data_IF_632574497476
#
_entry.id   IF_632574497476
#
_cell.length_a   1.000
_cell.length_b   1.000
_cell.length_c   1.000
_cell.angle_alpha   90.00
_cell.angle_beta   90.00
_cell.angle_gamma   90.00
#
_symmetry.space_group_name_H-M   'P 1'
#
loop_
_entity.id
_entity.type
_entity.pdbx_description
1 polymer ?
#
# COMPACT_ATOMS: atom_id res chain seq x y z
N UNK A 1 57.67 15.07 -42.43
CA UNK A 1 58.64 13.88 -41.72
C UNK A 1 58.39 15.06 -40.27
N UNK A 2 57.15 15.01 -39.02
CA UNK A 2 57.46 15.56 -37.74
C UNK A 2 55.78 14.94 -37.20
N UNK A 3 56.47 13.78 -36.50
CA UNK A 3 54.73 12.59 -36.41
C UNK A 3 55.03 13.58 -34.41
N UNK A 4 53.25 13.57 -34.25
CA UNK A 4 52.93 14.71 -32.92
C UNK A 4 52.78 13.34 -31.85
N UNK A 5 53.13 12.90 -31.12
CA UNK A 5 52.56 12.12 -29.98
C UNK A 5 51.74 11.69 -29.66
N UNK A 6 50.44 10.76 -29.88
CA UNK A 6 49.73 10.27 -28.98
C UNK A 6 49.93 10.45 -27.39
N UNK A 7 48.86 10.95 -26.97
CA UNK A 7 48.62 10.99 -25.40
C UNK A 7 47.47 10.50 -25.29
N UNK A 8 47.92 9.08 -24.14
CA UNK A 8 46.93 8.21 -23.58
C UNK A 8 46.63 8.53 -22.97
N UNK A 9 45.47 8.48 -22.49
CA UNK A 9 44.89 8.74 -20.87
C UNK A 9 43.98 7.29 -20.35
N UNK A 10 45.14 6.68 -19.94
CA UNK A 10 44.92 5.38 -18.83
C UNK A 10 43.92 6.09 -17.91
N UNK A 11 42.80 6.19 -17.98
CA UNK A 11 42.05 6.64 -16.50
C UNK A 11 42.08 5.04 -16.03
N UNK A 12 43.02 4.68 -14.53
CA UNK A 12 43.00 3.41 -13.86
C UNK A 12 41.59 4.04 -12.95
N UNK A 13 40.60 3.08 -13.21
CA UNK A 13 39.59 3.31 -12.08
C UNK A 13 40.00 2.06 -10.72
N UNK A 14 40.26 2.76 -10.08
CA UNK A 14 40.37 2.01 -8.50
C UNK A 14 39.19 1.85 -7.79
N UNK A 15 38.71 0.41 -7.74
CA UNK A 15 37.45 -0.19 -7.41
C UNK A 15 37.83 0.29 -5.59
N UNK A 16 37.43 1.23 -5.13
CA UNK A 16 37.79 1.61 -3.85
C UNK A 16 36.66 1.78 -2.97
N UNK A 17 35.95 0.81 -2.46
CA UNK A 17 35.14 0.90 -0.79
C UNK A 17 34.17 2.60 -1.28
N UNK A 18 32.92 2.15 -1.67
CA UNK A 18 31.78 3.51 -0.64
C UNK A 18 30.74 2.33 -0.74
N UNK A 19 31.05 0.87 0.17
CA UNK A 19 29.87 -0.01 1.21
C UNK A 19 29.47 0.74 1.98
N UNK A 20 28.97 2.02 1.93
CA UNK A 20 28.50 2.45 3.23
C UNK A 20 26.68 2.51 2.81
N UNK A 21 26.29 1.51 4.05
CA UNK A 21 25.09 1.62 4.70
C UNK A 21 23.85 2.28 4.61
N UNK A 22 23.47 1.40 3.91
CA UNK A 22 21.75 1.25 3.88
C UNK A 22 21.36 -0.02 4.93
N UNK A 23 21.65 -0.03 5.69
CA UNK A 23 21.18 -0.30 7.03
C UNK A 23 19.55 -0.15 6.92
N UNK A 24 18.92 0.01 6.13
CA UNK A 24 17.52 -0.25 6.50
C UNK A 24 17.20 -1.06 7.79
N UNK A 25 17.20 -0.44 9.29
CA UNK A 25 16.29 -2.08 9.70
C UNK A 25 15.44 -1.93 9.59
N UNK A 26 15.28 -3.08 8.96
CA UNK A 26 13.53 -3.48 8.29
C UNK A 26 13.08 -4.59 9.81
N UNK A 27 13.21 -3.94 10.58
CA UNK A 27 12.16 -4.39 11.71
C UNK A 27 11.36 -5.13 11.31
N UNK A 28 11.02 -6.43 10.87
CA UNK A 28 10.13 -7.02 10.39
C UNK A 28 8.98 -7.91 10.96
N UNK A 29 8.75 -7.38 12.03
CA UNK A 29 7.20 -7.99 12.71
C UNK A 29 6.37 -8.25 11.50
N UNK A 30 6.02 -9.74 11.73
CA UNK A 30 4.68 -10.24 10.87
C UNK A 30 3.27 -10.54 11.57
N UNK A 31 2.60 -10.51 11.22
CA UNK A 31 1.03 -10.33 11.78
C UNK A 31 0.93 -12.15 11.30
N UNK A 32 0.03 -13.01 12.19
CA UNK A 32 -0.51 -13.80 12.17
C UNK A 32 -1.31 -14.10 10.59
N UNK A 33 -1.58 -12.88 10.47
CA UNK A 33 -2.44 -13.43 8.36
C UNK A 33 -1.26 -12.68 7.63
N UNK A 34 -0.40 -12.24 7.91
CA UNK A 34 0.93 -11.90 6.88
C UNK A 34 1.56 -13.51 6.92
N UNK A 35 1.61 -14.01 7.79
CA UNK A 35 2.37 -15.58 7.80
C UNK A 35 1.61 -16.43 7.34
N UNK A 36 0.11 -16.15 6.94
CA UNK A 36 -1.00 -17.13 6.43
C UNK A 36 -0.76 -16.73 4.80
N UNK A 37 -0.63 -15.40 4.64
CA UNK A 37 -0.64 -14.52 3.42
C UNK A 37 0.55 -14.99 2.64
N UNK A 38 1.74 -15.37 3.08
CA UNK A 38 3.04 -15.55 2.36
C UNK A 38 3.23 -17.44 2.41
N UNK A 39 2.49 -17.95 3.26
CA UNK A 39 2.00 -19.33 3.12
C UNK A 39 1.05 -19.74 2.15
N UNK A 40 0.04 -18.60 1.68
CA UNK A 40 -0.43 -18.99 0.11
C UNK A 40 0.18 -19.04 -0.69
N UNK A 41 1.24 -17.40 -0.80
CA UNK A 41 1.67 -17.33 -1.59
C UNK A 41 3.15 -18.22 -2.30
N UNK A 42 3.38 -19.16 -1.21
CA UNK A 42 4.20 -20.43 -1.17
C UNK A 42 4.01 -21.34 -1.57
N UNK A 43 2.61 -21.78 -1.59
CA UNK A 43 1.57 -22.46 -1.98
C UNK A 43 1.11 -22.34 -3.36
N UNK A 44 1.09 -21.37 -3.75
CA UNK A 44 1.20 -20.91 -5.66
C UNK A 44 2.05 -21.21 -6.01
N UNK A 45 3.48 -20.72 -5.49
CA UNK A 45 4.36 -20.56 -6.26
C UNK A 45 4.96 -22.45 -6.59
N UNK A 46 5.01 -23.05 -5.59
CA UNK A 46 5.10 -24.35 -5.02
C UNK A 46 4.58 -24.92 -6.62
N UNK A 47 3.18 -24.34 -6.96
CA UNK A 47 1.98 -25.74 -7.83
C UNK A 47 2.84 -24.73 -9.27
N UNK A 48 3.19 -23.16 -9.55
CA UNK A 48 3.61 -22.81 -10.41
C UNK A 48 4.76 -23.20 -11.17
N UNK A 49 5.64 -23.31 -10.39
CA UNK A 49 6.94 -23.32 -10.47
C UNK A 49 7.70 -25.41 -10.08
N UNK A 50 6.67 -26.03 -9.82
CA UNK A 50 6.63 -27.49 -9.68
C UNK A 50 7.80 -27.59 -8.75
N UNK A 51 8.04 -27.03 -7.37
CA UNK A 51 8.90 -26.86 -6.76
C UNK A 51 8.38 -27.21 -5.41
N UNK A 52 9.07 -28.18 -4.37
CA UNK A 52 8.76 -28.42 -3.20
C UNK A 52 7.48 -27.44 -2.56
N UNK A 53 7.20 -27.50 -1.22
CA UNK A 53 6.14 -26.76 -0.63
C UNK A 53 7.61 -26.34 0.62
N UNK A 54 8.38 -26.54 1.03
CA UNK A 54 9.29 -26.32 1.94
C UNK A 54 10.54 -24.84 1.33
N UNK A 55 10.91 -25.91 0.07
CA UNK A 55 11.58 -24.46 -0.72
C UNK A 55 10.41 -23.53 -0.84
N UNK A 56 9.47 -23.59 -1.69
CA UNK A 56 8.66 -22.23 -1.75
C UNK A 56 9.05 -21.12 -0.67
N UNK A 57 8.54 -21.85 0.75
CA UNK A 57 8.67 -21.41 2.05
C UNK A 57 9.69 -20.21 1.92
N UNK A 58 10.62 -21.02 1.99
CA UNK A 58 12.51 -20.62 2.17
C UNK A 58 12.03 -20.03 1.14
N UNK A 59 12.23 -19.66 -0.12
CA UNK A 59 12.16 -18.70 -0.99
C UNK A 59 11.73 -17.30 -0.75
N UNK A 60 9.73 -17.55 -0.11
CA UNK A 60 9.54 -16.33 0.23
C UNK A 60 10.16 -16.02 1.68
N UNK A 61 10.56 -16.29 2.30
CA UNK A 61 11.23 -15.63 3.65
C UNK A 61 12.35 -15.41 2.90
N UNK A 62 13.27 -15.65 1.96
CA UNK A 62 14.00 -14.73 1.78
C UNK A 62 14.22 -13.29 1.13
N UNK A 63 12.86 -13.52 0.44
CA UNK A 63 12.00 -12.05 -0.34
C UNK A 63 11.52 -11.41 0.66
N UNK A 64 11.60 -11.70 2.09
CA UNK A 64 11.29 -11.43 2.48
C UNK A 64 12.75 -10.72 4.42
N UNK A 65 13.64 -11.17 3.83
CA UNK A 65 14.74 -10.64 4.26
C UNK A 65 15.74 -11.95 5.71
N UNK A 66 14.80 -12.79 5.35
CA UNK A 66 15.23 -13.99 6.49
C UNK A 66 15.72 -15.01 5.92
N UNK A 67 16.97 -15.66 6.42
CA UNK A 67 17.63 -16.80 6.02
C UNK A 67 16.49 -18.40 5.49
N UNK A 68 15.45 -18.44 6.33
CA UNK A 68 14.49 -19.37 6.38
C UNK A 68 13.25 -19.23 7.20
N UNK A 69 12.51 -19.77 6.53
CA UNK A 69 10.73 -19.57 7.00
C UNK A 69 10.65 -20.17 8.33
N UNK A 70 11.15 -20.77 9.39
CA UNK A 70 11.14 -21.00 10.68
C UNK A 70 12.07 -19.80 11.29
N UNK A 71 12.89 -19.03 10.97
CA UNK A 71 13.25 -17.58 11.23
C UNK A 71 11.76 -16.37 11.26
N UNK A 72 11.41 -16.68 9.99
CA UNK A 72 10.65 -15.52 9.71
C UNK A 72 9.15 -15.88 10.48
N UNK A 73 9.16 -16.98 10.44
CA UNK A 73 7.54 -17.41 11.66
C UNK A 73 7.95 -17.30 13.18
N UNK A 74 9.44 -17.16 13.33
CA UNK A 74 9.90 -16.84 14.98
C UNK A 74 9.64 -15.50 15.30
N UNK A 75 9.75 -15.00 14.57
CA UNK A 75 9.74 -13.52 14.75
C UNK A 75 8.64 -12.59 14.10
N UNK A 76 7.62 -13.12 14.29
CA UNK A 76 5.86 -12.68 14.26
C UNK A 76 6.01 -12.23 15.32
N UNK A 77 4.84 -11.59 15.69
CA UNK A 77 4.13 -10.77 16.78
C UNK A 77 3.33 -11.50 17.67
N UNK A 78 2.95 -11.94 18.71
CA UNK A 78 2.03 -12.45 19.38
C UNK A 78 0.69 -11.47 19.36
N UNK A 79 0.24 -12.70 19.04
CA UNK A 79 -1.96 -12.30 18.25
C UNK A 79 -2.53 -11.37 19.10
N UNK A 80 -2.02 -10.92 20.74
CA UNK A 80 -2.83 -10.23 21.69
C UNK A 80 -2.30 -8.65 21.44
N UNK A 81 -1.49 -8.27 20.71
CA UNK A 81 -1.57 -6.95 20.84
C UNK A 81 -2.52 -5.87 20.49
N UNK A 82 -3.05 -5.20 21.18
CA UNK A 82 -4.13 -4.12 20.48
C UNK A 82 -3.84 -3.43 19.11
N UNK A 83 -2.83 -3.26 19.23
CA UNK A 83 -1.65 -1.72 18.52
C UNK A 83 -0.96 -2.80 17.21
N UNK A 84 -0.97 -4.05 17.14
CA UNK A 84 0.22 -4.46 16.24
C UNK A 84 -0.47 -4.12 14.43
N UNK A 85 -0.86 -3.39 14.13
CA UNK A 85 -2.00 -3.32 13.22
C UNK A 85 -0.34 -2.68 12.33
N UNK A 86 -0.28 -2.48 10.78
CA UNK A 86 0.26 -1.37 9.99
C UNK A 86 -0.46 -0.24 10.16
N UNK A 87 0.68 0.81 10.89
CA UNK A 87 0.63 2.34 11.42
C UNK A 87 1.11 3.22 9.81
N UNK A 88 0.51 4.22 9.70
CA UNK A 88 1.16 5.29 8.94
C UNK A 88 2.07 6.25 9.74
N UNK A 89 3.72 5.78 9.11
CA UNK A 89 4.96 6.41 9.77
C UNK A 89 4.83 8.34 9.04
N UNK A 90 3.99 8.71 7.96
CA UNK A 90 4.37 9.52 7.47
C UNK A 90 3.67 10.78 8.32
N UNK A 91 5.01 11.71 8.46
CA UNK A 91 4.63 12.93 9.11
C UNK A 91 3.66 14.03 7.92
N UNK A 92 3.13 15.21 8.63
CA UNK A 92 2.18 15.89 8.56
C UNK A 92 3.53 17.03 7.18
N UNK A 93 5.00 17.12 7.43
CA UNK A 93 5.93 18.04 6.72
C UNK A 93 6.49 16.88 5.41
N UNK A 94 6.18 15.68 5.54
CA UNK A 94 6.47 14.19 4.52
C UNK A 94 4.96 14.69 3.65
N UNK A 95 3.98 14.84 4.19
CA UNK A 95 2.47 15.08 3.22
C UNK A 95 2.72 15.91 2.71
N UNK A 96 3.22 17.27 3.02
CA UNK A 96 3.16 18.78 2.60
C UNK A 96 4.33 18.29 1.29
N UNK A 97 5.20 17.53 1.29
CA UNK A 97 5.87 17.07 0.05
C UNK A 97 5.54 16.91 -0.79
N UNK A 98 4.43 15.36 -0.47
CA UNK A 98 3.99 14.23 -1.51
C UNK A 98 2.49 15.05 -1.69
N UNK A 99 2.04 15.69 -1.41
CA UNK A 99 1.18 16.54 -2.20
C UNK A 99 0.97 17.57 -3.20
N UNK A 100 2.62 17.27 -3.44
CA UNK A 100 3.39 18.43 -4.74
C UNK A 100 3.54 17.69 -5.44
N UNK A 101 2.54 18.45 -7.16
CA UNK A 101 2.59 17.21 -8.35
C UNK A 101 4.47 16.68 -8.80
N UNK A 102 4.75 15.47 -9.07
CA UNK A 102 5.38 14.91 -8.93
C UNK A 102 6.51 15.27 -10.37
N UNK A 103 7.60 15.57 -9.48
CA UNK A 103 8.83 16.20 -10.63
C UNK A 103 9.55 15.25 -11.28
N UNK A 104 9.34 14.60 -12.12
CA UNK A 104 9.36 13.98 -13.44
C UNK A 104 11.09 14.26 -13.29
N UNK A 105 12.53 13.80 -12.90
CA UNK A 105 14.00 14.24 -13.12
C UNK A 105 14.47 13.49 -14.61
N UNK A 106 13.90 14.58 -15.55
CA UNK A 106 13.74 14.60 -17.31
C UNK A 106 13.63 14.11 -18.13
N UNK A 107 12.80 14.65 -18.96
CA UNK A 107 11.59 13.61 -20.14
C UNK A 107 13.21 13.43 -21.04
N UNK A 108 13.63 12.03 -21.16
CA UNK A 108 14.75 11.90 -21.94
C UNK A 108 12.99 11.51 -23.15
N UNK A 109 13.22 12.32 -24.41
CA UNK A 109 12.27 12.39 -25.66
C UNK A 109 11.08 11.44 -25.43
N UNK A 110 10.15 11.81 -25.08
CA UNK A 110 9.03 10.86 -25.01
C UNK A 110 8.13 11.79 -24.06
N UNK A 111 6.81 12.03 -23.79
CA UNK A 111 5.55 11.94 -23.13
C UNK A 111 6.17 11.05 -22.33
N UNK A 112 6.54 11.20 -20.92
CA UNK A 112 6.29 10.43 -19.97
C UNK A 112 5.07 10.22 -19.23
N UNK A 113 4.42 9.74 -18.78
CA UNK A 113 3.44 9.27 -18.03
C UNK A 113 3.45 9.50 -16.73
N UNK A 114 3.17 10.71 -16.33
CA UNK A 114 3.88 10.90 -14.84
C UNK A 114 2.84 9.99 -13.81
N UNK A 115 1.85 9.60 -13.92
CA UNK A 115 0.88 8.59 -13.43
C UNK A 115 1.76 7.23 -13.05
N UNK A 116 1.90 7.04 -14.34
CA UNK A 116 2.66 5.54 -14.33
C UNK A 116 4.12 5.81 -13.79
N UNK A 117 4.52 6.41 -13.74
CA UNK A 117 5.49 6.88 -13.05
C UNK A 117 5.74 6.83 -11.49
N UNK A 118 4.64 7.47 -10.56
CA UNK A 118 4.47 7.58 -9.57
C UNK A 118 3.82 6.57 -9.36
N UNK A 119 3.13 5.63 -9.91
CA UNK A 119 2.56 4.24 -9.49
C UNK A 119 3.42 3.22 -9.18
N UNK A 120 4.76 3.40 -10.00
CA UNK A 120 5.70 2.15 -10.08
C UNK A 120 6.06 2.27 -9.10
N UNK A 121 6.17 3.77 -7.98
CA UNK A 121 7.36 3.91 -7.10
C UNK A 121 6.40 4.19 -5.62
N UNK A 122 4.95 3.73 -5.73
CA UNK A 122 3.98 3.30 -5.09
C UNK A 122 4.16 2.33 -4.30
N UNK A 123 4.06 2.39 -2.60
CA UNK A 123 4.39 0.96 -2.67
C UNK A 123 3.05 0.10 -2.29
N UNK A 124 3.35 -1.60 -2.61
CA UNK A 124 1.92 -2.04 -2.17
C UNK A 124 1.81 -2.43 -0.45
N UNK A 125 0.76 -2.24 -0.05
CA UNK A 125 0.67 -2.10 1.13
C UNK A 125 -0.35 -3.07 1.95
N UNK A 126 -1.00 -4.09 0.76
CA UNK A 126 -2.61 -4.34 1.17
C UNK A 126 -2.51 -5.54 1.95
N UNK A 127 -0.83 -6.38 1.97
CA UNK A 127 -0.69 -7.50 2.28
C UNK A 127 0.22 -7.04 4.04
N UNK A 128 0.34 -5.56 4.29
CA UNK A 128 0.74 -5.08 5.63
C UNK A 128 -0.26 -5.16 6.70
N UNK A 129 -1.70 -4.96 6.02
CA UNK A 129 -2.92 -4.97 7.08
C UNK A 129 -2.93 -6.67 7.47
N UNK A 130 -2.97 -5.96 8.83
CA UNK A 130 -3.19 -7.35 9.41
C UNK A 130 -5.02 -7.75 9.46
N UNK A 131 -6.12 -7.19 9.22
CA UNK A 131 -7.44 -6.98 9.18
C UNK A 131 -7.81 -5.64 8.81
N UNK A 132 -9.45 -6.06 7.98
CA UNK A 132 -10.08 -4.54 7.56
C UNK A 132 -9.91 -3.42 8.53
N UNK A 133 -10.11 -3.74 9.95
CA UNK A 133 -10.09 -2.86 11.07
C UNK A 133 -9.09 -2.05 10.96
N UNK A 134 -7.42 -2.71 10.58
CA UNK A 134 -6.54 -2.09 10.79
C UNK A 134 -6.44 -1.40 9.39
N UNK A 135 -6.87 -1.86 8.26
CA UNK A 135 -6.57 -0.97 7.31
C UNK A 135 -7.52 0.36 7.24
N UNK A 136 -8.79 0.53 8.32
CA UNK A 136 -9.52 1.35 8.41
C UNK A 136 -8.85 2.13 9.22
N UNK A 137 -8.16 1.79 10.12
CA UNK A 137 -7.43 2.34 11.37
C UNK A 137 -6.17 3.66 10.43
N UNK A 138 -5.57 2.94 9.76
CA UNK A 138 -4.78 3.44 8.78
C UNK A 138 -5.21 4.57 8.03
N UNK A 139 -6.22 4.41 7.12
CA UNK A 139 -6.76 5.49 6.54
C UNK A 139 -7.55 6.30 7.37
N UNK A 140 -7.95 6.40 8.90
CA UNK A 140 -8.30 7.48 9.43
C UNK A 140 -7.19 8.14 10.34
N UNK A 141 -5.93 7.68 10.29
CA UNK A 141 -4.58 8.25 10.88
C UNK A 141 -4.16 8.83 9.37
N UNK A 142 -4.55 8.28 8.27
CA UNK A 142 -3.58 9.14 6.96
C UNK A 142 -4.69 10.32 6.52
N UNK A 143 -5.72 10.88 6.85
CA UNK A 143 -6.92 11.81 6.44
C UNK A 143 -6.55 12.85 7.21
N UNK A 144 -6.48 11.94 8.46
CA UNK A 144 -6.15 13.24 10.19
C UNK A 144 -4.74 13.95 9.59
N UNK A 145 -3.82 12.92 9.41
CA UNK A 145 -2.22 13.87 9.23
C UNK A 145 -2.48 14.82 7.92
N UNK A 146 -3.50 14.06 6.69
CA UNK A 146 -3.48 14.98 5.58
C UNK A 146 -4.42 16.24 5.81
N UNK A 147 -5.36 16.14 6.52
CA UNK A 147 -6.17 17.55 7.20
C UNK A 147 -4.98 18.88 7.72
N UNK A 148 -3.75 18.14 8.52
CA UNK A 148 -3.21 19.26 9.02
C UNK A 148 -2.18 20.12 7.96
N UNK A 149 -2.26 19.38 6.55
CA UNK A 149 -1.32 20.29 5.51
C UNK A 149 -2.05 21.71 5.91
N UNK A 150 -2.00 22.99 5.84
CA UNK A 150 -2.38 24.47 5.78
C UNK A 150 -3.06 24.79 4.41
N UNK A 151 -2.07 23.98 2.85
CA UNK A 151 -2.95 24.30 1.78
C UNK A 151 -3.54 23.36 1.48
N UNK A 152 -4.18 22.70 1.79
CA UNK A 152 -4.22 21.08 1.28
C UNK A 152 -5.17 21.19 -0.19
N UNK A 153 -4.46 21.04 -0.86
CA UNK A 153 -5.01 20.69 -2.84
C UNK A 153 -4.25 19.34 -3.28
N UNK A 154 -4.88 18.32 -3.49
CA UNK A 154 -3.93 17.15 -3.76
C UNK A 154 -4.04 17.24 -5.44
N UNK A 155 -2.80 17.46 -5.95
CA UNK A 155 -2.42 17.67 -7.15
C UNK A 155 -2.55 16.09 -7.98
N UNK A 156 -3.31 16.37 -8.84
CA UNK A 156 -3.56 15.14 -9.99
C UNK A 156 -1.89 14.30 -10.20
N UNK A 157 -1.95 13.16 -9.92
CA UNK A 157 -0.49 12.65 -10.46
C UNK A 157 0.35 13.01 -9.28
N UNK A 158 0.05 13.08 -8.40
CA UNK A 158 0.99 13.60 -6.79
C UNK A 158 0.90 12.47 -6.11
N UNK A 159 2.07 11.37 -5.51
CA UNK A 159 2.27 10.58 -4.25
C UNK A 159 0.26 10.35 -3.94
N UNK A 160 0.63 11.14 -2.86
CA UNK A 160 -1.00 11.86 -2.43
C UNK A 160 -2.10 11.08 -3.28
N UNK A 161 -1.65 11.78 -4.59
CA UNK A 161 -3.12 11.16 -5.20
C UNK A 161 -3.58 9.81 -5.50
N UNK A 162 -2.17 9.03 -6.30
CA UNK A 162 -2.36 7.80 -6.18
C UNK A 162 -2.20 6.36 -4.81
N UNK A 163 -1.96 7.03 -4.03
CA UNK A 163 -1.74 6.53 -2.27
C UNK A 163 -3.35 6.64 -2.22
N UNK A 164 -4.16 7.57 -2.44
CA UNK A 164 -5.41 7.64 -2.33
C UNK A 164 -6.96 7.31 -2.98
N UNK A 165 -6.32 6.66 -3.84
CA UNK A 165 -7.04 5.65 -4.82
C UNK A 165 -6.78 4.19 -4.63
N UNK A 166 -5.41 4.08 -3.95
CA UNK A 166 -5.16 2.64 -3.89
C UNK A 166 -4.98 2.29 -2.61
N UNK A 167 -4.33 3.28 -1.65
CA UNK A 167 -4.58 2.55 -0.25
C UNK A 167 -5.85 2.97 0.73
N UNK A 168 -6.29 3.75 -0.03
CA UNK A 168 -7.73 4.02 0.97
C UNK A 168 -8.85 3.54 0.61
N UNK A 169 -9.89 3.18 1.58
CA UNK A 169 -11.17 2.35 1.30
C UNK A 169 -11.86 3.32 0.42
N UNK A 170 -12.27 2.55 -0.24
CA UNK A 170 -13.57 3.88 -1.33
C UNK A 170 -15.11 2.75 -1.20
N UNK A 171 -14.73 1.73 -0.67
CA UNK A 171 -16.37 1.08 -0.69
C UNK A 171 -16.24 -0.64 -0.05
N UNK A 172 -17.39 -1.07 0.89
CA UNK A 172 -17.05 -2.48 1.74
C UNK A 172 -18.36 -3.12 0.14
N UNK A 173 -17.80 -4.09 -0.21
CA UNK A 173 -18.86 -4.60 -1.44
C UNK A 173 -19.33 -6.29 -1.09
N UNK A 174 -20.60 -6.55 -1.21
CA UNK A 174 -20.35 -7.95 -0.95
C UNK A 174 -19.97 -8.84 -1.45
N UNK A 175 -19.64 -9.91 -1.23
CA UNK A 175 -19.25 -11.57 -1.53
C UNK A 175 -20.11 -12.44 -1.31
N UNK A 176 -20.54 -12.39 -1.92
CA UNK A 176 -22.13 -13.34 -2.14
C UNK A 176 -22.26 -13.17 -0.80
N UNK A 177 -22.57 -14.58 0.05
CA UNK A 177 -22.94 -15.01 1.32
C UNK A 177 -21.85 -14.95 2.07
N UNK A 178 -20.75 -14.95 2.00
CA UNK A 178 -19.58 -14.39 2.75
C UNK A 178 -18.96 -13.40 3.36
N UNK A 179 -19.96 -12.55 3.38
CA UNK A 179 -19.71 -11.03 4.18
C UNK A 179 -19.60 -10.03 3.04
N UNK A 180 -18.58 -9.11 2.83
CA UNK A 180 -17.82 -7.94 2.39
C UNK A 180 -16.52 -7.87 2.34
N UNK A 181 -16.15 -7.48 1.10
CA UNK A 181 -14.29 -7.26 1.43
C UNK A 181 -14.44 -5.68 0.65
N UNK A 182 -13.33 -4.87 1.64
CA UNK A 182 -13.04 -3.70 2.00
C UNK A 182 -12.12 -3.42 0.28
N UNK A 183 -12.27 -2.45 -0.38
CA UNK A 183 -12.01 -2.25 -1.69
C UNK A 183 -11.67 -1.28 -2.00
N UNK A 184 -10.72 -0.31 -2.52
CA UNK A 184 -9.95 0.94 -3.03
C UNK A 184 -10.83 1.34 -4.20
N UNK A 185 -10.60 2.41 -4.30
CA UNK A 185 -11.26 3.65 -5.83
C UNK A 185 -11.46 2.24 -7.34
N UNK A 186 -10.41 1.81 -7.07
CA UNK A 186 -9.98 0.60 -8.64
C UNK A 186 -10.39 -0.97 -8.45
N UNK A 187 -11.34 -0.81 -7.19
CA UNK A 187 -12.48 -2.16 -6.78
C UNK A 187 -11.00 -2.79 -7.20
N UNK A 188 -10.44 -3.05 -6.35
CA UNK A 188 -8.84 -3.48 -6.23
C UNK A 188 -8.95 -3.64 -4.22
N UNK A 189 -8.71 -4.60 -3.81
CA UNK A 189 -8.18 -5.09 -2.45
C UNK A 189 -7.77 -3.83 -1.91
N UNK A 190 -7.79 -3.18 -0.65
CA UNK A 190 -7.19 -1.12 -0.13
C UNK A 190 -5.82 -1.81 0.13
N UNK A 191 -4.65 -1.11 -0.78
CA UNK A 191 -3.56 -1.39 -0.53
C UNK A 191 -3.01 -1.81 -1.87
N UNK A 192 -3.80 -2.38 -2.52
CA UNK A 192 -3.11 -2.96 -3.82
C UNK A 192 -2.96 -2.19 -5.16
N UNK A 193 -1.42 -2.32 -5.27
CA UNK A 193 -1.20 -0.60 -6.62
C UNK A 193 -1.83 -1.80 -7.89
N UNK A 194 -1.60 -2.83 -8.18
CA UNK A 194 -1.67 -3.31 -9.13
C UNK A 194 -3.13 -3.76 -9.83
N UNK A 195 -3.59 -3.46 -11.34
CA UNK A 195 -4.80 -3.12 -12.05
C UNK A 195 -5.13 -4.30 -12.33
N UNK A 196 -4.42 -6.02 -12.16
CA UNK A 196 -4.33 -6.61 -12.53
C UNK A 196 -6.03 -7.90 -11.85
N UNK A 197 -6.50 -8.02 -12.60
CA UNK A 197 -7.87 -8.89 -11.77
C UNK A 197 -7.19 -9.78 -10.83
N UNK A 198 -7.89 -9.85 -9.69
CA UNK A 198 -8.00 -10.65 -8.38
C UNK A 198 -8.62 -11.74 -8.02
N UNK A 199 -8.88 -12.29 -7.92
CA UNK A 199 -9.89 -13.21 -6.89
C UNK A 199 -9.74 -12.61 -5.27
N UNK A 200 -11.26 -11.98 -5.12
CA UNK A 200 -11.35 -11.41 -3.46
C UNK A 200 -11.02 -12.57 -2.07
N UNK A 201 -11.10 -13.79 -3.06
CA UNK A 201 -10.79 -15.19 -1.65
C UNK A 201 -9.58 -15.04 -1.30
N UNK A 202 -8.53 -14.57 -2.01
CA UNK A 202 -7.19 -14.53 -1.93
C UNK A 202 -6.99 -13.34 -0.78
N UNK A 203 -7.96 -12.59 -0.41
CA UNK A 203 -7.76 -11.42 0.79
C UNK A 203 -8.96 -11.23 2.05
N UNK A 204 -8.75 -12.73 2.79
CA UNK A 204 -9.38 -12.83 4.01
C UNK A 204 -9.05 -11.86 5.13
N UNK A 205 -7.95 -11.47 4.89
CA UNK A 205 -7.81 -10.32 5.99
C UNK A 205 -8.81 -8.66 6.21
N UNK A 206 -9.64 -9.17 4.81
CA UNK A 206 -9.63 -7.36 4.41
C UNK A 206 -11.34 -7.54 4.45
N UNK A 207 -11.83 -9.32 4.51
CA UNK A 207 -13.16 -9.23 4.81
C UNK A 207 -14.15 -9.28 6.08
N UNK A 208 -15.28 -8.86 6.21
CA UNK A 208 -15.60 -8.26 7.38
C UNK A 208 -17.25 -9.08 7.11
N UNK A 209 -18.05 -8.94 8.46
CA UNK A 209 -19.20 -9.39 8.80
C UNK A 209 -20.37 -8.25 8.72
N UNK A 210 -20.65 -7.06 8.58
CA UNK A 210 -21.12 -6.04 8.87
C UNK A 210 -23.11 -6.49 8.21
N UNK A 211 -23.99 -6.32 8.97
CA UNK A 211 -25.15 -6.06 8.86
C UNK A 211 -25.46 -4.40 8.17
N UNK A 212 -26.36 -4.93 7.32
CA UNK A 212 -26.78 -3.14 6.19
C UNK A 212 -26.95 -2.57 6.25
N UNK A 213 -27.45 -2.33 8.13
CA UNK A 213 -28.35 -1.31 8.84
C UNK A 213 -26.66 -0.62 8.96
N UNK A 214 -25.51 -1.46 9.20
CA UNK A 214 -23.89 -0.62 9.61
C UNK A 214 -23.46 -0.65 8.79
N UNK A 215 -23.81 -0.80 7.21
CA UNK A 215 -23.04 -0.68 6.56
C UNK A 215 -23.82 0.68 5.93
N UNK A 216 -25.04 1.04 5.81
CA UNK A 216 -25.67 2.59 6.18
C UNK A 216 -24.88 3.39 6.55
N UNK A 217 -25.12 3.15 7.84
CA UNK A 217 -24.58 4.25 8.86
C UNK A 217 -23.08 5.15 8.59
N UNK A 218 -22.16 3.75 7.83
CA UNK A 218 -20.96 4.73 6.98
C UNK A 218 -20.94 4.81 5.58
N UNK A 219 -21.69 4.59 5.14
CA UNK A 219 -21.81 5.06 3.52
C UNK A 219 -22.26 6.95 3.44
N UNK A 220 -21.77 6.71 2.62
CA UNK A 220 -22.11 8.46 1.81
C UNK A 220 -23.70 8.76 1.45
N UNK A 221 -24.45 9.89 1.84
CA UNK A 221 -25.51 9.97 2.04
C UNK A 221 -26.02 10.34 0.52
N UNK A 222 -25.56 10.22 -0.69
CA UNK A 222 -26.31 10.02 -1.68
C UNK A 222 -25.96 8.68 -2.31
N UNK A 223 -25.43 7.65 -1.48
CA UNK A 223 -24.57 6.33 -2.24
C UNK A 223 -26.62 5.54 -2.72
N UNK A 224 -26.27 5.14 -3.87
CA UNK A 224 -27.72 4.31 -3.95
C UNK A 224 -27.57 2.79 -3.59
N UNK A 225 -26.16 2.11 -3.08
CA UNK A 225 -25.78 1.22 -2.45
C UNK A 225 -24.91 0.94 -0.72
N UNK A 226 -25.56 0.17 -0.26
CA UNK A 226 -24.64 0.53 0.90
C UNK A 226 -23.07 0.20 1.16
N UNK A 227 -22.26 0.66 2.14
CA UNK A 227 -21.10 0.45 1.99
C UNK A 227 -20.07 1.50 1.17
N UNK A 228 -20.34 2.24 0.62
CA UNK A 228 -19.65 3.16 0.10
C UNK A 228 -19.32 4.60 0.41
N UNK A 229 -18.08 4.85 0.87
CA UNK A 229 -17.19 5.71 1.40
C UNK A 229 -17.91 7.08 0.91
N UNK A 230 -17.98 6.69 -0.26
CA UNK A 230 -17.77 8.63 -1.24
C UNK A 230 -18.09 7.96 -2.57
N UNK A 231 -18.21 9.16 -3.38
CA UNK A 231 -18.78 9.13 -4.67
C UNK A 231 -18.18 9.50 -5.72
N UNK A 232 -18.21 9.68 -7.00
CA UNK A 232 -17.05 10.69 -7.85
C UNK A 232 -16.85 11.71 -7.77
N UNK A 233 -18.15 12.30 -7.26
CA UNK A 233 -18.36 14.12 -7.09
C UNK A 233 -18.28 14.42 -5.60
N UNK A 234 -17.63 13.49 -4.92
CA UNK A 234 -17.77 14.23 -3.44
C UNK A 234 -16.09 13.76 -2.97
N UNK A 235 -15.19 13.32 -4.29
CA UNK A 235 -14.04 12.23 -3.79
C UNK A 235 -13.58 13.33 -2.70
N UNK A 236 -12.55 12.15 -2.00
CA UNK A 236 -11.23 13.11 -0.48
C UNK A 236 -10.45 14.02 -1.03
N UNK A 237 -10.42 13.87 -2.11
CA UNK A 237 -8.77 14.37 -2.89
C UNK A 237 -9.81 16.23 -3.72
N UNK A 238 -10.82 16.00 -3.55
CA UNK A 238 -11.18 17.52 -4.36
C UNK A 238 -11.57 18.67 -3.47
N UNK A 239 -10.89 18.44 -1.97
CA UNK A 239 -11.03 19.31 -1.20
C UNK A 239 -11.19 18.79 0.32
N UNK A 240 -10.96 20.26 1.35
CA UNK A 240 -10.42 19.63 2.59
C UNK A 240 -12.10 19.62 3.32
N UNK A 241 -13.75 19.74 3.00
CA UNK A 241 -14.24 19.60 3.49
C UNK A 241 -14.89 17.74 2.81
N UNK A 242 -14.81 17.43 1.88
CA UNK A 242 -14.49 16.35 1.25
C UNK A 242 -14.04 15.23 2.30
N UNK A 243 -12.70 15.92 2.39
CA UNK A 243 -11.59 14.54 3.08
C UNK A 243 -12.58 14.36 4.90
N UNK A 244 -12.53 15.84 5.22
CA UNK A 244 -13.40 15.64 6.37
C UNK A 244 -14.54 14.84 6.80
N UNK A 245 -15.43 14.97 5.42
CA UNK A 245 -16.88 14.16 5.77
C UNK A 245 -16.26 12.88 5.30
N UNK A 246 -15.29 12.25 4.60
CA UNK A 246 -15.09 11.14 4.47
C UNK A 246 -13.88 10.95 5.95
N UNK A 247 -13.44 11.35 6.66
CA UNK A 247 -12.94 10.83 7.69
C UNK A 247 -14.13 10.59 8.72
N UNK A 248 -15.26 11.37 9.01
CA UNK A 248 -16.09 10.91 9.46
C UNK A 248 -16.82 9.66 9.42
N UNK A 249 -17.25 9.15 8.14
CA UNK A 249 -17.25 7.89 7.21
C UNK A 249 -16.23 6.82 8.07
N UNK A 250 -15.21 7.14 8.31
CA UNK A 250 -14.04 6.05 8.20
C UNK A 250 -14.17 6.02 9.53
N UNK A 251 -14.27 7.21 10.71
CA UNK A 251 -14.62 6.49 11.99
C UNK A 251 -15.72 5.86 12.31
N UNK A 252 -16.71 6.14 11.99
CA UNK A 252 -18.12 5.08 11.82
C UNK A 252 -17.83 3.92 11.96
N UNK A 253 -17.00 3.43 10.66
CA UNK A 253 -16.00 2.16 9.98
C UNK A 253 -15.41 1.44 11.08
N UNK A 254 -14.67 2.34 11.94
CA UNK A 254 -13.69 1.91 12.71
C UNK A 254 -14.01 1.55 13.71
N UNK A 255 -15.63 1.95 14.27
CA UNK A 255 -15.76 2.13 15.90
C UNK A 255 -17.19 0.37 15.34
N UNK A 256 -17.65 -0.11 14.04
CA UNK A 256 -18.43 -0.74 13.75
C UNK A 256 -17.60 -2.07 13.33
N UNK A 257 -16.28 -2.25 12.93
CA UNK A 257 -15.21 -3.20 12.61
C UNK A 257 -14.61 -3.08 14.02
#
# INVERSE_FOLDING_TARGET
MAARPKVGYLVVWTHQESAELRSVQMHNHFSSTHIEYLRRQAKKLSKTDDIPLSKALDLIAQQNGWSNWSLLVKNRLPDDSPDNGYQLRRTRDEFIQAIRKFQVKQPRRGRVNRYVEVLRQTEDICNRFVSAKNAIKFAVSYIETLLKVPRFQVQVSSLVDVEMHRWLPYCLVAKGNEGQILLNRKYKPVGLIGDTWVNYEDFPHLQTHLKEEQLWDMSHPKATTPGFFYYDGDSPWRGRAEASAYLERLKIAQSLL
#
